data_IF_063263956493
#
_entry.id   IF_063263956493
#
_cell.length_a   1.000
_cell.length_b   1.000
_cell.length_c   1.000
_cell.angle_alpha   90.00
_cell.angle_beta   90.00
_cell.angle_gamma   90.00
#
_symmetry.space_group_name_H-M   'P 1'
#
loop_
_entity.id
_entity.type
_entity.pdbx_description
1 polymer ?
#
# COMPACT_ATOMS: atom_id res chain seq x y z
N UNK A 1 -4.21 0.36 5.84
CA UNK A 1 -3.60 1.43 5.10
C UNK A 1 -5.09 1.98 4.42
N UNK A 2 -5.35 1.63 3.34
CA UNK A 2 -6.72 1.79 2.16
C UNK A 2 -7.79 2.88 3.52
N UNK A 3 -8.52 2.32 4.61
CA UNK A 3 -9.12 3.06 5.31
C UNK A 3 -8.05 4.21 6.06
N UNK A 4 -7.08 4.13 6.55
CA UNK A 4 -6.23 5.43 6.82
C UNK A 4 -6.33 6.64 5.85
N UNK A 5 -5.83 6.31 4.45
CA UNK A 5 -6.43 7.28 3.54
C UNK A 5 -7.34 7.12 2.83
N UNK A 6 -8.59 6.49 3.38
CA UNK A 6 -9.67 6.80 2.58
C UNK A 6 -9.51 6.60 1.40
N UNK A 7 -8.89 5.52 0.47
CA UNK A 7 -9.17 5.09 -0.69
C UNK A 7 -9.34 3.62 -0.75
N UNK A 8 -9.41 3.35 -1.79
CA UNK A 8 -9.67 1.85 -2.64
C UNK A 8 -8.62 1.01 -2.05
N UNK A 9 -8.44 -0.01 -1.60
CA UNK A 9 -7.24 -0.51 -1.56
C UNK A 9 -6.41 -1.14 -3.21
N UNK A 10 -7.38 -1.10 -4.27
CA UNK A 10 -6.58 -0.64 -5.61
C UNK A 10 -5.67 0.22 -5.72
N UNK A 11 -6.56 1.19 -5.10
CA UNK A 11 -4.95 2.63 -5.81
C UNK A 11 -4.16 2.68 -4.67
N UNK A 12 -4.24 2.23 -3.39
CA UNK A 12 -2.99 1.56 -2.48
C UNK A 12 -2.30 0.62 -3.32
N UNK A 13 -2.41 -0.33 -3.97
CA UNK A 13 -1.39 -1.11 -4.50
C UNK A 13 -0.90 -0.61 -5.81
N UNK A 14 -1.77 0.09 -6.71
CA UNK A 14 -1.53 1.33 -7.31
C UNK A 14 -0.24 2.21 -7.20
N UNK A 15 -0.29 2.66 -6.35
CA UNK A 15 0.69 3.95 -5.63
C UNK A 15 1.82 2.94 -5.06
N UNK A 16 1.90 1.86 -4.43
CA UNK A 16 3.06 1.49 -4.01
C UNK A 16 3.61 0.40 -5.21
N UNK A 17 3.33 0.11 -6.46
CA UNK A 17 3.76 -0.38 -7.16
C UNK A 17 4.50 0.70 -7.93
N UNK A 18 3.81 1.81 -8.46
CA UNK A 18 4.18 3.11 -8.77
C UNK A 18 5.74 4.04 -7.99
N UNK A 19 5.73 3.54 -6.95
CA UNK A 19 6.67 3.99 -6.04
C UNK A 19 7.21 2.95 -6.16
N UNK A 20 7.38 2.14 -6.20
CA UNK A 20 8.59 0.55 -6.23
C UNK A 20 9.47 1.19 -7.29
N UNK A 21 8.42 1.44 -8.69
CA UNK A 21 9.07 1.52 -10.04
C UNK A 21 9.81 2.57 -10.28
N UNK A 22 9.46 3.29 -9.65
CA UNK A 22 10.04 5.16 -8.99
C UNK A 22 11.49 4.85 -8.75
N UNK A 23 11.83 3.83 -7.64
CA UNK A 23 12.49 3.62 -6.63
C UNK A 23 12.95 4.35 -5.32
N UNK A 24 11.22 5.11 -5.09
CA UNK A 24 11.76 5.98 -4.32
C UNK A 24 11.67 4.96 -2.73
N UNK A 25 11.27 3.83 -2.89
CA UNK A 25 11.71 2.98 -1.74
C UNK A 25 11.79 1.60 -2.26
N UNK A 26 12.15 0.99 -1.84
CA UNK A 26 12.90 -0.63 -1.74
C UNK A 26 11.82 -1.45 -0.98
N UNK A 27 10.87 -2.36 -1.85
CA UNK A 27 9.76 -3.31 -1.64
C UNK A 27 10.24 -4.58 -0.73
N UNK A 28 11.67 -5.11 -1.03
CA UNK A 28 12.03 -5.70 0.28
C UNK A 28 12.62 -5.30 1.68
N UNK A 29 13.11 -3.98 1.98
CA UNK A 29 12.95 -3.60 3.01
C UNK A 29 11.72 -2.83 3.71
N UNK A 30 10.66 -2.55 2.74
CA UNK A 30 9.58 -1.59 3.00
C UNK A 30 8.24 -2.79 3.68
N UNK A 31 8.40 -3.83 2.68
CA UNK A 31 7.47 -4.73 3.05
C UNK A 31 7.57 -6.65 3.57
N UNK A 32 7.39 -6.71 4.56
CA UNK A 32 7.24 -8.15 5.71
C UNK A 32 5.90 -8.78 5.32
N UNK A 33 6.57 -10.01 4.07
CA UNK A 33 5.32 -11.23 4.57
C UNK A 33 4.49 -11.69 5.70
N UNK A 34 4.15 -11.95 5.62
CA UNK A 34 3.77 -12.60 7.16
C UNK A 34 2.72 -13.53 7.23
N UNK A 35 2.45 -14.15 7.46
CA UNK A 35 1.23 -15.89 7.49
C UNK A 35 0.27 -15.30 8.54
N UNK A 36 -0.53 -15.01 8.26
CA UNK A 36 -1.30 -14.91 9.58
C UNK A 36 -2.53 -15.69 9.30
N UNK A 37 -2.61 -16.83 9.94
CA UNK A 37 -3.37 -17.76 10.21
C UNK A 37 -5.09 -16.87 10.68
N UNK A 38 -6.31 -16.85 9.95
CA UNK A 38 -7.72 -16.53 10.12
C UNK A 38 -8.58 -17.54 10.06
N UNK A 39 -9.04 -17.08 11.45
CA UNK A 39 -10.47 -18.18 11.29
C UNK A 39 -11.59 -17.81 10.66
N UNK A 40 -11.49 -18.22 9.50
CA UNK A 40 -13.11 -17.92 8.22
C UNK A 40 -14.43 -19.48 9.13
N UNK A 41 -15.24 -19.04 10.63
CA UNK A 41 -16.07 -19.82 10.34
C UNK A 41 -15.40 -21.06 11.05
N UNK A 42 -15.37 -22.44 10.99
CA UNK A 42 -14.57 -23.45 11.05
C UNK A 42 -13.30 -23.79 10.96
N UNK A 43 -12.92 -22.93 9.40
CA UNK A 43 -11.80 -23.26 8.77
C UNK A 43 -10.76 -22.67 9.11
N UNK A 44 -9.33 -22.83 9.13
CA UNK A 44 -8.26 -22.04 9.47
C UNK A 44 -7.78 -21.47 8.36
N UNK A 45 -7.70 -20.30 7.63
CA UNK A 45 -7.24 -19.92 6.28
C UNK A 45 -5.86 -19.04 6.74
N UNK A 46 -4.78 -19.97 6.16
CA UNK A 46 -3.78 -18.91 5.95
C UNK A 46 -3.43 -17.80 4.82
N UNK A 47 -3.88 -16.65 4.99
CA UNK A 47 -3.32 -15.87 4.06
C UNK A 47 -1.87 -14.85 4.34
N UNK A 48 -1.11 -14.62 3.32
CA UNK A 48 -0.03 -14.05 2.99
C UNK A 48 -0.65 -12.38 3.41
N UNK A 49 -0.17 -12.04 4.86
CA UNK A 49 -0.45 -10.45 4.69
C UNK A 49 0.58 -9.55 4.59
N UNK A 50 0.70 -8.58 3.63
CA UNK A 50 1.56 -7.81 4.06
C UNK A 50 1.88 -6.47 4.52
N UNK A 51 2.87 -6.66 5.68
CA UNK A 51 2.59 -5.59 6.51
C UNK A 51 3.77 -4.48 6.12
N UNK A 52 3.75 -2.98 5.86
CA UNK A 52 4.11 -2.04 5.32
C UNK A 52 5.04 -1.26 6.17
N UNK A 53 6.05 -0.87 6.35
CA UNK A 53 7.17 -0.17 7.14
C UNK A 53 6.25 1.01 7.13
N UNK A 54 6.85 2.11 7.87
CA UNK A 54 6.43 3.52 7.84
C UNK A 54 7.02 4.51 6.97
N UNK A 55 8.30 3.81 6.08
CA UNK A 55 8.77 4.63 5.25
C UNK A 55 7.28 4.39 3.83
N UNK A 56 7.14 2.87 3.97
CA UNK A 56 5.51 2.67 2.91
C UNK A 56 4.50 3.36 3.37
N UNK A 57 4.06 3.71 3.89
CA UNK A 57 2.97 4.12 4.96
C UNK A 57 3.54 5.77 4.04
N UNK A 58 4.69 6.62 4.60
CA UNK A 58 4.95 8.30 4.33
C UNK A 58 5.07 8.09 2.36
N UNK A 59 5.02 7.36 1.46
CA UNK A 59 5.51 7.27 0.33
C UNK A 59 4.24 7.45 -0.22
N UNK A 60 2.88 6.67 0.49
CA UNK A 60 1.98 6.81 -0.24
C UNK A 60 1.23 8.02 0.55
N UNK A 61 1.50 8.68 1.48
CA UNK A 61 0.73 9.66 1.99
C UNK A 61 1.16 10.76 2.12
N UNK A 62 2.45 10.88 1.33
CA UNK A 62 3.27 11.98 1.07
C UNK A 62 3.00 12.52 -0.49
N UNK A 63 2.45 13.49 -0.73
CA UNK A 63 1.66 14.50 -1.32
C UNK A 63 1.61 13.00 -2.76
N UNK A 64 0.48 13.13 -3.36
CA UNK A 64 0.19 12.42 -4.68
C UNK A 64 0.64 13.75 -5.45
N UNK A 65 2.06 13.87 -6.00
CA UNK A 65 2.05 14.90 -6.61
C UNK A 65 1.44 15.18 -7.87
N UNK A 66 0.40 16.27 -7.61
CA UNK A 66 0.04 17.66 -8.00
C UNK A 66 -0.46 16.96 -9.94
N UNK A 67 -1.18 16.06 -10.31
CA UNK A 67 -1.39 15.73 -11.89
C UNK A 67 -2.93 16.39 -11.86
N UNK A 68 -3.27 17.04 -10.63
CA UNK A 68 -4.78 17.97 -10.27
C UNK A 68 -4.36 19.29 -10.40
N UNK A 69 -3.87 19.42 -11.67
CA UNK A 69 -3.32 20.89 -11.84
C UNK A 69 -3.57 20.99 -12.88
N UNK A 70 -3.50 20.47 -13.97
CA UNK A 70 -3.98 20.46 -15.31
C UNK A 70 -5.26 20.28 -16.21
N UNK A 71 -6.57 20.88 -15.49
CA UNK A 71 -7.24 21.86 -16.20
C UNK A 71 -7.32 23.23 -15.27
N UNK A 72 -6.76 23.92 -16.19
CA UNK A 72 -6.88 25.82 -16.25
C UNK A 72 -8.19 25.80 -16.81
N UNK A 73 -8.66 27.03 -16.45
CA UNK A 73 -9.33 27.91 -16.97
C UNK A 73 -11.16 27.60 -17.50
#
# INVERSE_FOLDING_TARGET
MAELFNCSMDNISLHLKNVYLEGEIDEKRTTEESSVVQKEGERSVNRPVRIYNLDAIISVGYPIKSHRGARGV
#
